data_IF_613990573619
#
_entry.id   IF_613990573619
#
_cell.length_a   1.000
_cell.length_b   1.000
_cell.length_c   1.000
_cell.angle_alpha   90.00
_cell.angle_beta   90.00
_cell.angle_gamma   90.00
#
_symmetry.space_group_name_H-M   'P 1'
#
loop_
_entity.id
_entity.type
_entity.pdbx_description
1 polymer ?
#
# COMPACT_ATOMS: atom_id res chain seq x y z
N UNK A 1 4.46 -11.53 -48.37
CA UNK A 1 4.18 -12.52 -47.51
C UNK A 1 4.83 -11.19 -45.73
N UNK A 2 5.75 -10.22 -45.95
CA UNK A 2 6.35 -9.17 -45.05
C UNK A 2 5.74 -8.14 -43.98
N UNK A 3 4.65 -7.58 -45.12
CA UNK A 3 3.90 -6.40 -44.28
C UNK A 3 3.05 -6.29 -43.62
N UNK A 4 2.39 -7.75 -43.21
CA UNK A 4 1.51 -7.74 -42.27
C UNK A 4 2.35 -7.48 -40.64
N UNK A 5 3.52 -8.09 -40.33
CA UNK A 5 3.60 -8.41 -39.36
C UNK A 5 3.87 -6.97 -38.44
N UNK A 6 4.30 -6.00 -38.76
CA UNK A 6 4.34 -4.48 -38.18
C UNK A 6 3.20 -3.79 -37.74
N UNK A 7 2.07 -3.90 -38.85
CA UNK A 7 1.00 -3.19 -38.25
C UNK A 7 0.18 -4.31 -37.18
N UNK A 8 0.49 -5.34 -37.14
CA UNK A 8 -0.18 -6.47 -36.10
C UNK A 8 0.93 -6.17 -34.31
N UNK A 9 1.85 -6.26 -34.70
CA UNK A 9 2.94 -5.76 -33.66
C UNK A 9 2.48 -4.21 -32.93
N UNK A 10 2.36 -3.29 -33.77
CA UNK A 10 2.25 -1.91 -33.48
C UNK A 10 0.95 -2.38 -32.78
N UNK A 11 0.02 -2.72 -33.03
CA UNK A 11 -1.48 -3.23 -32.53
C UNK A 11 -1.32 -3.70 -30.91
N UNK A 12 -0.62 -4.53 -31.07
CA UNK A 12 -0.87 -5.73 -29.81
C UNK A 12 0.44 -4.28 -29.24
N UNK A 13 1.23 -3.69 -29.08
CA UNK A 13 2.11 -3.32 -28.01
C UNK A 13 1.01 -1.87 -27.48
N UNK A 14 0.20 -1.16 -28.38
CA UNK A 14 -0.51 -0.28 -28.47
C UNK A 14 -1.97 -0.50 -26.67
N UNK A 15 -2.59 -2.10 -27.63
CA UNK A 15 -3.47 -3.03 -26.91
C UNK A 15 -2.65 -2.91 -25.46
N UNK A 16 -1.60 -3.71 -25.58
CA UNK A 16 -1.16 -3.85 -24.07
C UNK A 16 -0.98 -2.30 -23.27
N UNK A 17 -0.80 -1.30 -24.09
CA UNK A 17 -0.22 0.14 -23.37
C UNK A 17 -1.78 0.26 -22.63
N UNK A 18 -2.68 0.05 -23.55
CA UNK A 18 -4.38 0.32 -23.05
C UNK A 18 -4.75 -0.28 -21.71
N UNK A 19 -4.51 -1.81 -22.07
CA UNK A 19 -4.80 -2.62 -21.03
C UNK A 19 -4.04 -2.69 -19.45
N UNK A 20 -2.75 -1.91 -19.34
CA UNK A 20 -1.93 -1.73 -18.10
C UNK A 20 -2.70 -0.28 -17.89
N UNK A 21 -2.93 0.85 -18.11
CA UNK A 21 -3.88 1.63 -17.46
C UNK A 21 -5.12 1.59 -17.44
N UNK A 22 -5.88 0.53 -18.24
CA UNK A 22 -7.33 0.21 -18.01
C UNK A 22 -7.36 -0.63 -16.58
N UNK A 23 -6.32 -1.62 -16.75
CA UNK A 23 -5.97 -2.70 -15.38
C UNK A 23 -5.70 -1.65 -13.87
N UNK A 24 -4.71 -0.40 -14.16
CA UNK A 24 -3.78 0.24 -13.34
C UNK A 24 -5.64 1.34 -12.78
N UNK A 25 -6.17 1.98 -13.42
CA UNK A 25 -7.11 2.78 -13.11
C UNK A 25 -8.14 1.91 -12.30
N UNK A 26 -8.64 1.03 -12.69
CA UNK A 26 -9.63 -0.28 -12.53
C UNK A 26 -9.47 -0.60 -10.70
N UNK A 27 -8.01 -0.89 -10.61
CA UNK A 27 -7.51 -1.52 -9.39
C UNK A 27 -7.47 -0.06 -8.48
N UNK A 28 -7.45 1.03 -9.02
CA UNK A 28 -7.36 2.54 -8.01
C UNK A 28 -8.88 2.73 -7.82
N UNK A 29 -9.93 2.91 -8.82
CA UNK A 29 -10.98 3.10 -8.52
C UNK A 29 -11.66 2.22 -7.16
N UNK A 30 -11.56 0.71 -7.61
CA UNK A 30 -11.63 -0.59 -6.78
C UNK A 30 -11.47 0.12 -5.05
N UNK A 31 -10.37 0.71 -4.87
CA UNK A 31 -10.09 0.94 -3.64
C UNK A 31 -10.53 1.86 -3.37
N UNK A 32 -10.08 3.03 -3.74
CA UNK A 32 -11.10 3.84 -3.75
C UNK A 32 -12.60 4.02 -3.17
N UNK A 33 -13.15 3.50 -4.25
CA UNK A 33 -14.76 3.25 -3.63
C UNK A 33 -15.13 2.44 -2.62
N UNK A 34 -14.33 1.45 -2.31
CA UNK A 34 -14.87 0.73 -1.44
C UNK A 34 -14.16 0.98 0.00
N UNK A 35 -15.10 0.32 1.33
CA UNK A 35 -15.29 0.87 2.13
C UNK A 35 -13.59 0.42 2.86
N UNK A 36 -13.57 1.20 3.97
CA UNK A 36 -12.24 0.44 4.38
C UNK A 36 -12.37 -0.63 5.43
N UNK A 37 -13.51 -0.80 6.01
CA UNK A 37 -13.84 -2.06 6.53
C UNK A 37 -14.43 -3.03 5.52
N UNK A 38 -13.68 -4.03 5.48
CA UNK A 38 -13.89 -5.22 5.06
C UNK A 38 -13.42 -4.84 3.09
N UNK A 39 -12.69 -4.00 2.62
CA UNK A 39 -11.83 -4.12 1.73
C UNK A 39 -11.51 -5.32 0.92
N UNK A 40 -10.99 -6.10 1.50
CA UNK A 40 -10.60 -7.21 1.49
C UNK A 40 -11.67 -8.58 0.71
N UNK A 41 -12.45 -8.49 1.49
CA UNK A 41 -14.07 -8.88 0.73
C UNK A 41 -14.61 -8.74 -0.71
N UNK A 42 -14.36 -7.62 -0.98
CA UNK A 42 -14.75 -6.90 -2.09
C UNK A 42 -13.69 -7.34 -3.12
N UNK A 43 -12.66 -7.26 -3.18
CA UNK A 43 -11.16 -7.35 -3.60
C UNK A 43 -11.83 -9.01 -4.40
N UNK A 44 -11.55 -9.91 -2.78
CA UNK A 44 -12.11 -11.64 -2.79
C UNK A 44 -13.13 -11.55 -4.38
N UNK A 45 -14.10 -10.91 -3.99
CA UNK A 45 -15.51 -10.99 -5.20
C UNK A 45 -15.31 -10.12 -6.08
N UNK A 46 -14.77 -9.63 -6.65
CA UNK A 46 -14.18 -8.78 -7.81
C UNK A 46 -13.16 -10.06 -8.29
N UNK A 47 -12.32 -10.87 -7.87
CA UNK A 47 -11.75 -12.10 -8.27
C UNK A 47 -12.13 -13.19 -8.71
N UNK A 48 -13.20 -13.33 -7.57
CA UNK A 48 -14.12 -14.51 -8.26
C UNK A 48 -15.14 -14.13 -9.14
N UNK A 49 -15.61 -13.20 -9.27
CA UNK A 49 -16.68 -12.57 -10.55
C UNK A 49 -15.35 -12.82 -11.96
N UNK A 50 -14.72 -12.02 -11.82
CA UNK A 50 -13.36 -12.19 -12.83
C UNK A 50 -12.94 -13.16 -13.29
N UNK A 51 -12.44 -14.34 -12.03
CA UNK A 51 -12.34 -15.56 -12.65
C UNK A 51 -13.52 -16.71 -13.29
N UNK A 52 -14.92 -16.48 -12.39
CA UNK A 52 -15.88 -17.03 -13.16
C UNK A 52 -15.83 -16.34 -14.56
N UNK A 53 -16.04 -15.59 -14.98
CA UNK A 53 -16.11 -14.69 -16.21
C UNK A 53 -14.79 -15.20 -17.19
N UNK A 54 -14.03 -15.21 -17.04
CA UNK A 54 -12.70 -15.36 -17.93
C UNK A 54 -12.38 -17.34 -18.13
N UNK A 55 -13.25 -17.75 -16.81
CA UNK A 55 -12.94 -19.07 -17.07
C UNK A 55 -14.52 -19.59 -17.77
N UNK A 56 -15.52 -18.60 -18.28
CA UNK A 56 -16.48 -19.11 -19.14
C UNK A 56 -16.19 -18.48 -20.36
N UNK A 57 -15.15 -17.28 -20.68
CA UNK A 57 -15.51 -16.16 -21.64
C UNK A 57 -14.88 -17.41 -23.07
N UNK A 58 -13.51 -18.31 -22.64
CA UNK A 58 -13.06 -19.03 -23.87
C UNK A 58 -14.20 -20.10 -24.58
N UNK A 59 -15.47 -20.49 -23.61
CA UNK A 59 -16.08 -21.73 -23.80
C UNK A 59 -16.99 -20.99 -24.55
N UNK A 60 -17.57 -20.16 -24.64
CA UNK A 60 -18.48 -18.91 -25.05
C UNK A 60 -17.74 -18.72 -26.53
N UNK A 61 -16.76 -17.84 -26.29
CA UNK A 61 -15.55 -17.81 -27.84
C UNK A 61 -15.57 -18.82 -28.61
N UNK A 62 -15.26 -19.84 -28.05
CA UNK A 62 -15.12 -20.64 -29.18
C UNK A 62 -16.56 -21.30 -29.75
N UNK A 63 -17.24 -21.82 -28.86
CA UNK A 63 -18.71 -22.03 -29.34
C UNK A 63 -19.32 -20.46 -30.36
N UNK A 64 -19.42 -19.33 -30.04
CA UNK A 64 -19.59 -18.49 -31.80
C UNK A 64 -18.47 -18.22 -32.27
N UNK A 65 -17.04 -18.79 -32.00
CA UNK A 65 -16.12 -18.72 -33.45
C UNK A 65 -17.05 -20.23 -34.14
N UNK A 66 -17.00 -20.99 -34.05
CA UNK A 66 -17.98 -22.08 -34.41
C UNK A 66 -19.21 -21.67 -35.11
N UNK A 67 -20.09 -20.99 -34.79
CA UNK A 67 -21.38 -20.78 -35.20
C UNK A 67 -20.86 -19.68 -36.32
N UNK A 68 -19.93 -18.75 -36.28
CA UNK A 68 -19.53 -17.75 -37.14
C UNK A 68 -18.81 -18.56 -38.26
N UNK A 69 -18.51 -19.72 -38.58
CA UNK A 69 -17.29 -20.43 -39.25
C UNK A 69 -17.99 -20.58 -41.05
N UNK A 70 -18.93 -20.17 -41.18
CA UNK A 70 -19.90 -19.94 -42.61
C UNK A 70 -19.83 -18.52 -43.12
N UNK A 71 -19.24 -17.87 -42.18
CA UNK A 71 -20.11 -16.40 -42.56
C UNK A 71 -18.52 -15.78 -43.08
N UNK A 72 -17.69 -15.81 -44.47
CA UNK A 72 -17.14 -14.95 -44.43
C UNK A 72 -17.44 -13.71 -45.93
N UNK A 73 -17.11 -12.93 -45.85
CA UNK A 73 -17.78 -11.46 -46.46
C UNK A 73 -16.10 -11.63 -47.29
N UNK A 74 -16.36 -11.44 -48.65
CA UNK A 74 -15.02 -10.93 -49.69
C UNK A 74 -15.41 -8.95 -49.27
N UNK A 75 -14.49 -8.39 -49.11
CA UNK A 75 -14.35 -6.64 -49.12
C UNK A 75 -13.53 -6.50 -49.84
N UNK A 76 -13.83 -5.87 -51.16
CA UNK A 76 -13.10 -5.61 -51.91
C UNK A 76 -11.66 -6.76 -52.36
N UNK A 77 -10.70 -6.74 -51.97
CA UNK A 77 -9.50 -7.77 -52.07
C UNK A 77 -9.31 -8.61 -51.13
N UNK A 78 -9.62 -8.40 -50.05
CA UNK A 78 -9.64 -8.93 -48.58
C UNK A 78 -10.65 -9.47 -47.90
N UNK A 79 -10.50 -11.02 -47.80
CA UNK A 79 -11.13 -11.69 -47.25
C UNK A 79 -11.39 -11.61 -45.85
N UNK A 80 -12.75 -10.99 -45.43
CA UNK A 80 -12.54 -11.33 -43.97
C UNK A 80 -13.14 -12.37 -42.93
N UNK A 81 -12.62 -12.98 -42.81
CA UNK A 81 -12.03 -14.41 -41.95
C UNK A 81 -13.37 -13.76 -40.66
N UNK A 82 -14.24 -15.27 -40.18
CA UNK A 82 -14.64 -15.53 -39.18
C UNK A 82 -14.42 -14.47 -38.15
N UNK A 83 -12.92 -14.82 -37.81
CA UNK A 83 -12.15 -14.36 -36.23
C UNK A 83 -12.40 -12.83 -36.48
N UNK A 84 -12.22 -12.06 -37.74
CA UNK A 84 -11.69 -10.49 -37.65
C UNK A 84 -13.43 -9.95 -37.01
N UNK A 85 -14.83 -11.08 -37.37
CA UNK A 85 -15.97 -10.66 -36.88
C UNK A 85 -15.74 -10.81 -35.67
N UNK A 86 -15.30 -11.59 -34.87
CA UNK A 86 -15.23 -12.06 -33.52
C UNK A 86 -14.74 -10.66 -33.21
N UNK A 87 -13.67 -10.30 -33.47
CA UNK A 87 -12.82 -8.97 -33.26
C UNK A 87 -13.74 -7.84 -32.86
N UNK A 88 -14.85 -7.72 -34.02
CA UNK A 88 -15.51 -6.49 -34.13
C UNK A 88 -16.50 -6.67 -33.24
N UNK A 89 -16.75 -7.70 -33.15
CA UNK A 89 -18.06 -8.10 -31.81
C UNK A 89 -17.75 -7.70 -30.71
N UNK A 90 -16.14 -7.74 -30.34
CA UNK A 90 -15.37 -7.60 -28.47
C UNK A 90 -15.44 -6.36 -28.87
N UNK A 91 -15.06 -5.48 -30.05
CA UNK A 91 -14.75 -4.27 -30.20
C UNK A 91 -16.23 -3.60 -29.58
N UNK A 92 -16.98 -3.75 -30.07
CA UNK A 92 -19.07 -3.07 -29.60
C UNK A 92 -18.66 -3.39 -28.62
N UNK A 93 -18.32 -4.64 -27.94
CA UNK A 93 -19.15 -5.02 -26.79
C UNK A 93 -18.11 -4.23 -25.42
N UNK A 94 -16.79 -4.06 -25.90
CA UNK A 94 -16.00 -3.02 -24.89
C UNK A 94 -16.58 -1.53 -25.53
N UNK A 95 -17.11 -1.10 -26.49
CA UNK A 95 -17.38 0.25 -26.69
C UNK A 95 -18.69 0.82 -25.56
N UNK A 96 -19.64 -0.34 -25.37
CA UNK A 96 -20.57 -0.65 -24.32
C UNK A 96 -20.53 -0.31 -23.54
N UNK A 97 -19.31 -1.49 -22.48
CA UNK A 97 -18.76 -0.94 -21.64
C UNK A 97 -18.08 0.09 -21.16
N UNK A 98 -17.24 0.85 -22.31
CA UNK A 98 -17.15 2.26 -21.83
C UNK A 98 -18.07 3.47 -21.92
N UNK A 99 -19.24 2.79 -22.25
CA UNK A 99 -20.62 3.92 -22.23
C UNK A 99 -21.09 3.68 -20.82
N UNK A 100 -20.99 2.50 -20.09
CA UNK A 100 -21.06 2.25 -18.79
C UNK A 100 -19.96 2.79 -17.47
N UNK A 101 -19.11 2.50 -18.17
CA UNK A 101 -18.12 3.45 -16.94
C UNK A 101 -17.92 4.99 -16.96
N UNK A 102 -18.41 5.67 -18.30
CA UNK A 102 -18.74 7.14 -18.36
C UNK A 102 -19.60 7.62 -17.24
N UNK A 103 -20.22 6.65 -16.96
CA UNK A 103 -21.50 6.89 -15.47
C UNK A 103 -21.09 6.61 -14.04
N UNK A 104 -20.17 6.30 -14.26
CA UNK A 104 -19.27 6.04 -13.01
C UNK A 104 -18.66 7.58 -12.80
N UNK A 105 -19.21 8.11 -11.42
CA UNK A 105 -18.60 9.37 -11.01
C UNK A 105 -17.38 8.99 -10.07
N UNK A 106 -16.10 8.89 -10.47
CA UNK A 106 -15.34 8.96 -8.72
C UNK A 106 -15.82 10.21 -8.64
N UNK A 107 -15.46 10.63 -7.19
CA UNK A 107 -15.48 11.66 -6.00
C UNK A 107 -14.10 12.36 -5.64
N UNK A 108 -13.27 11.62 -6.41
CA UNK A 108 -11.85 12.66 -6.71
C UNK A 108 -11.17 12.49 -7.90
N UNK A 109 -11.67 12.65 -9.25
CA UNK A 109 -11.04 12.30 -10.17
C UNK A 109 -10.35 13.15 -10.37
N UNK A 110 -9.06 13.44 -10.33
CA UNK A 110 -7.75 14.27 -11.08
C UNK A 110 -7.92 13.93 -12.36
N UNK A 111 -7.88 15.27 -13.19
CA UNK A 111 -7.68 15.30 -14.61
C UNK A 111 -6.65 14.56 -15.15
N UNK A 112 -6.54 14.07 -16.29
CA UNK A 112 -5.31 13.11 -16.59
C UNK A 112 -3.77 13.98 -17.02
N UNK A 113 -4.28 15.22 -17.02
CA UNK A 113 -3.09 16.45 -16.90
C UNK A 113 -2.46 16.98 -16.09
N UNK A 114 -3.29 16.82 -14.60
CA UNK A 114 -3.08 17.43 -13.17
C UNK A 114 -2.02 16.03 -12.92
N UNK A 115 -2.36 15.02 -13.40
CA UNK A 115 -1.74 14.14 -12.93
C UNK A 115 0.21 13.87 -13.33
N UNK A 116 -0.34 14.16 -15.19
CA UNK A 116 0.81 14.06 -16.05
C UNK A 116 2.14 15.50 -14.82
N UNK A 117 1.29 16.32 -14.54
CA UNK A 117 1.86 17.39 -14.00
C UNK A 117 2.22 17.15 -13.33
N UNK A 118 1.67 16.07 -11.82
CA UNK A 118 1.91 15.83 -10.66
C UNK A 118 3.36 15.07 -10.80
N UNK A 119 3.01 13.99 -11.67
CA UNK A 119 4.75 13.20 -11.73
C UNK A 119 5.18 13.90 -12.71
N UNK A 120 5.12 15.03 -13.02
CA UNK A 120 6.57 15.56 -13.83
C UNK A 120 7.10 16.73 -12.74
N UNK A 121 6.48 17.09 -11.74
CA UNK A 121 6.82 17.63 -10.37
C UNK A 121 7.38 16.62 -8.74
N UNK A 122 6.50 15.20 -8.98
CA UNK A 122 7.36 14.56 -7.89
C UNK A 122 8.67 13.90 -8.76
N UNK A 123 8.78 13.89 -9.93
CA UNK A 123 9.87 13.47 -11.00
C UNK A 123 10.73 14.77 -10.44
N UNK A 124 11.14 15.16 -9.86
CA UNK A 124 11.88 16.63 -9.49
C UNK A 124 12.61 15.75 -8.73
N UNK A 125 13.79 15.80 -8.91
CA UNK A 125 14.72 14.98 -7.45
C UNK A 125 15.25 15.99 -6.78
N UNK A 126 14.78 16.72 -6.61
CA UNK A 126 14.64 17.55 -5.43
C UNK A 126 13.10 17.29 -4.03
N UNK A 127 12.27 16.58 -4.78
CA UNK A 127 11.20 16.14 -4.21
C UNK A 127 10.97 15.14 -3.87
N UNK A 128 12.46 13.97 -4.34
CA UNK A 128 12.87 12.32 -3.69
C UNK A 128 13.81 12.86 -2.92
N UNK A 129 14.86 13.98 -2.52
CA UNK A 129 15.75 14.02 -1.90
C UNK A 129 14.87 14.31 -0.16
N UNK A 130 13.84 15.49 -0.59
CA UNK A 130 13.21 15.81 0.51
C UNK A 130 12.55 14.76 1.44
N UNK A 131 11.80 13.74 0.55
CA UNK A 131 11.08 13.12 1.20
C UNK A 131 12.51 11.91 1.95
N UNK A 132 13.39 11.67 1.58
CA UNK A 132 14.37 10.65 2.10
C UNK A 132 14.89 11.53 2.93
N UNK A 133 15.03 12.58 3.22
CA UNK A 133 15.59 13.26 4.56
C UNK A 133 14.12 13.07 5.87
N UNK A 134 13.30 13.59 5.22
CA UNK A 134 11.72 13.44 6.11
C UNK A 134 12.07 11.88 6.69
N UNK A 135 12.39 11.33 5.96
CA UNK A 135 12.27 9.84 6.61
C UNK A 135 13.25 9.31 7.90
N UNK A 136 14.39 10.01 6.69
CA UNK A 136 16.10 9.90 7.92
C UNK A 136 15.26 10.78 9.10
N UNK A 137 15.03 12.13 9.54
CA UNK A 137 14.48 12.44 10.37
C UNK A 137 13.29 11.80 11.24
N UNK A 138 12.23 11.28 10.60
CA UNK A 138 11.58 10.40 11.41
C UNK A 138 12.26 9.32 12.50
N UNK A 139 13.60 8.99 11.27
CA UNK A 139 13.88 7.82 12.50
C UNK A 139 14.59 8.36 13.14
N UNK A 140 15.67 9.08 13.38
CA UNK A 140 16.13 10.31 14.58
C UNK A 140 15.22 10.61 15.39
N UNK A 141 14.18 11.31 14.92
CA UNK A 141 13.13 11.58 16.35
C UNK A 141 12.73 10.47 17.19
N UNK A 142 12.65 9.39 16.26
CA UNK A 142 11.89 7.69 16.79
C UNK A 142 13.02 7.59 17.54
N UNK A 143 14.60 7.66 17.81
CA UNK A 143 15.77 7.15 18.59
C UNK A 143 15.73 8.26 19.44
N UNK A 144 15.52 9.28 19.10
CA UNK A 144 15.37 10.73 20.10
C UNK A 144 14.09 9.97 21.68
N UNK A 145 13.39 9.88 21.08
CA UNK A 145 12.02 9.18 21.84
C UNK A 145 12.57 8.20 22.79
N UNK A 146 13.24 7.22 22.24
CA UNK A 146 13.65 5.92 22.73
C UNK A 146 14.68 6.48 23.74
N UNK A 147 15.97 7.75 23.80
CA UNK A 147 16.45 7.28 24.36
C UNK A 147 16.16 8.19 25.47
N UNK A 148 15.35 9.33 25.30
CA UNK A 148 14.18 10.08 26.92
C UNK A 148 13.76 8.97 27.50
N UNK A 149 13.41 7.80 26.87
CA UNK A 149 12.71 6.74 27.60
C UNK A 149 13.82 6.01 28.56
N UNK A 150 14.59 5.84 28.07
CA UNK A 150 16.18 5.32 28.45
C UNK A 150 16.39 6.16 29.79
N UNK A 151 16.55 7.47 29.64
CA UNK A 151 16.96 8.19 30.60
C UNK A 151 15.84 8.82 31.88
N UNK A 152 14.64 8.83 31.64
CA UNK A 152 13.76 8.63 32.79
C UNK A 152 13.98 7.31 33.25
N UNK A 153 14.10 5.75 32.92
CA UNK A 153 14.53 4.94 33.30
C UNK A 153 15.53 4.36 34.48
N UNK A 154 16.63 5.44 33.88
CA UNK A 154 18.39 5.42 34.49
C UNK A 154 18.24 6.47 35.73
N UNK A 155 17.13 7.40 35.58
CA UNK A 155 16.90 8.59 36.58
C UNK A 155 15.63 8.03 37.88
N UNK A 156 14.54 7.04 37.40
CA UNK A 156 14.31 6.93 38.66
C UNK A 156 14.82 5.19 39.27
N UNK A 157 16.08 4.73 38.47
CA UNK A 157 16.67 3.72 39.03
C UNK A 157 17.52 4.18 40.28
N UNK A 158 18.06 5.52 39.74
CA UNK A 158 19.25 6.70 40.48
C UNK A 158 18.48 6.59 42.00
N UNK A 159 17.75 7.65 41.31
CA UNK A 159 16.76 8.01 43.06
C UNK A 159 16.21 6.98 43.75
N UNK A 160 15.81 5.83 43.16
CA UNK A 160 15.62 4.54 43.94
C UNK A 160 16.56 3.77 45.00
N UNK A 161 18.07 4.03 44.19
CA UNK A 161 19.28 3.66 44.65
C UNK A 161 19.48 4.51 45.85
N UNK A 162 19.29 6.00 45.38
CA UNK A 162 19.43 7.04 46.69
C UNK A 162 18.65 6.82 47.85
N UNK A 163 17.50 6.95 47.80
CA UNK A 163 16.58 6.17 48.78
C UNK A 163 16.59 4.89 49.28
N UNK A 164 17.11 3.87 49.16
CA UNK A 164 18.07 2.88 49.34
C UNK A 164 18.96 3.15 50.43
N UNK A 165 20.08 3.89 50.14
CA UNK A 165 20.91 4.00 50.43
C UNK A 165 21.09 5.19 51.78
N UNK A 166 19.87 6.06 51.72
CA UNK A 166 19.99 7.32 52.94
C UNK A 166 18.90 6.18 54.00
N UNK A 167 17.99 5.08 53.49
CA UNK A 167 17.30 4.39 54.85
C UNK A 167 18.59 3.19 55.21
N UNK A 168 19.44 2.95 54.54
CA UNK A 168 20.13 2.15 54.97
C UNK A 168 21.17 2.67 56.08
N UNK A 169 22.01 3.83 55.44
CA UNK A 169 22.62 4.80 56.86
C UNK A 169 21.91 5.31 58.14
N UNK A 170 20.62 5.39 57.79
CA UNK A 170 19.82 5.89 58.85
C UNK A 170 19.15 4.97 59.77
N UNK A 171 19.25 3.77 59.45
CA UNK A 171 18.83 2.12 59.86
C UNK A 171 20.24 2.05 60.98
N UNK A 172 21.49 2.07 59.85
CA UNK A 172 23.01 1.99 60.61
C UNK A 172 23.67 2.98 61.45
N UNK A 173 22.69 4.26 61.77
CA UNK A 173 23.23 5.35 62.42
C UNK A 173 22.37 4.84 64.09
N UNK A 174 20.75 5.07 63.50
CA UNK A 174 20.33 4.28 64.94
C UNK A 174 20.49 3.16 65.76
N UNK A 175 21.22 1.98 64.69
CA UNK A 175 21.68 1.10 65.53
C UNK A 175 23.27 1.03 66.36
N UNK A 176 23.78 2.21 65.71
CA UNK A 176 25.41 2.23 66.27
C UNK A 176 24.70 3.26 67.70
N UNK A 177 24.23 3.88 67.48
CA UNK A 177 23.81 5.07 68.52
C UNK A 177 23.19 4.48 70.03
N UNK A 178 22.19 3.78 69.47
CA UNK A 178 21.61 3.42 71.00
C UNK A 178 22.59 2.39 71.53
N UNK A 179 23.44 1.31 71.56
CA UNK A 179 24.46 0.50 72.53
C UNK A 179 25.60 2.03 72.49
N UNK A 180 25.99 2.58 71.65
CA UNK A 180 26.68 3.95 72.22
C UNK A 180 26.21 4.80 73.48
N UNK A 181 25.07 5.05 73.33
CA UNK A 181 24.34 6.03 73.93
C UNK A 181 24.58 4.83 75.58
N UNK A 182 23.90 3.81 76.13
CA UNK A 182 24.57 3.21 76.73
C UNK A 182 25.72 2.71 77.27
N UNK A 183 26.75 3.01 76.75
CA UNK A 183 28.09 2.53 77.18
C UNK A 183 28.42 3.78 77.72
N UNK A 184 28.04 5.49 76.94
CA UNK A 184 28.55 6.53 77.64
C UNK A 184 27.69 6.67 79.10
N UNK A 185 26.51 6.66 79.13
CA UNK A 185 25.80 6.26 80.23
C UNK A 185 25.96 5.76 81.58
N UNK A 186 26.92 3.81 81.00
CA UNK A 186 27.68 3.16 82.15
C UNK A 186 28.47 3.57 82.60
N UNK A 187 29.01 4.65 81.72
CA UNK A 187 30.72 5.06 82.48
C UNK A 187 30.60 6.75 83.02
N UNK A 188 28.99 7.34 83.09
CA UNK A 188 28.65 8.66 83.91
C UNK A 188 28.41 7.87 85.05
N UNK A 189 27.17 6.50 85.15
CA UNK A 189 26.87 6.16 86.46
C UNK A 189 28.04 5.86 87.48
N UNK A 190 29.02 5.60 87.20
CA UNK A 190 30.21 4.69 87.67
C UNK A 190 31.89 5.86 88.22
N UNK A 191 31.21 7.05 88.15
CA UNK A 191 32.30 8.48 88.93
C UNK A 191 31.48 8.84 89.83
#
# INVERSE_FOLDING_TARGET
>A
PGAYYIPVLIAHILSAAFMAGALLSQFNIMIKLSPQEGRSVYLALFAAITGMVGASAPIIGGVLSKAMQNISFQLFTYEVTNLQIIFIISAILQAVTMLFIIRVREPAASTPVAVIMQLKNDLNPQAGISGGTDFIMLELKRGEGLLKKIDKATDKLADKSHQKIEGVLDKGEKIVKKPFKKIIDFLKDND
#
